data_IF_091648571699
#
_entry.id   IF_091648571699
#
_cell.length_a   1.000
_cell.length_b   1.000
_cell.length_c   1.000
_cell.angle_alpha   90.00
_cell.angle_beta   90.00
_cell.angle_gamma   90.00
#
_symmetry.space_group_name_H-M   'P 1'
#
loop_
_entity.id
_entity.type
_entity.pdbx_description
1 polymer ?
#
# COMPACT_ATOMS: atom_id res chain seq x y z
N UNK A 1 11.47 -21.56 25.47
CA UNK A 1 12.84 -22.28 26.68
C UNK A 1 12.06 -21.66 28.01
N UNK A 2 12.54 -22.88 29.02
CA UNK A 2 11.94 -22.83 30.75
C UNK A 2 12.77 -21.78 31.02
N UNK A 3 12.65 -20.38 31.73
CA UNK A 3 13.90 -20.14 32.69
C UNK A 3 13.91 -20.84 34.06
N UNK A 4 14.66 -21.44 34.29
CA UNK A 4 15.02 -21.73 35.65
C UNK A 4 14.97 -20.50 36.35
N UNK A 5 14.29 -20.59 37.72
CA UNK A 5 14.06 -19.77 38.70
C UNK A 5 15.55 -19.86 39.23
N UNK A 6 16.35 -18.50 39.39
CA UNK A 6 17.25 -18.85 40.08
C UNK A 6 17.26 -18.12 41.92
N UNK A 7 17.60 -18.86 42.87
CA UNK A 7 17.31 -18.66 44.00
C UNK A 7 18.75 -18.05 44.62
N UNK A 8 18.56 -17.04 45.03
CA UNK A 8 19.61 -16.14 45.88
C UNK A 8 19.84 -15.81 47.43
N UNK A 9 20.76 -16.98 48.18
CA UNK A 9 20.94 -16.89 48.91
C UNK A 9 21.66 -15.82 49.51
N UNK A 10 20.71 -15.45 50.70
CA UNK A 10 21.38 -14.18 51.28
C UNK A 10 22.06 -14.52 52.92
N UNK A 11 23.53 -15.20 53.37
CA UNK A 11 24.09 -15.28 54.55
C UNK A 11 24.53 -14.11 55.84
N UNK A 12 24.34 -14.03 56.49
CA UNK A 12 24.27 -12.74 57.38
C UNK A 12 25.24 -13.32 58.85
N UNK A 13 26.06 -12.17 58.71
CA UNK A 13 26.79 -12.63 60.12
C UNK A 13 26.41 -11.57 61.15
N UNK A 14 26.44 -11.92 62.74
CA UNK A 14 26.41 -11.22 63.78
C UNK A 14 27.15 -10.04 63.82
N UNK A 15 26.50 -8.90 64.21
CA UNK A 15 27.28 -7.56 64.76
C UNK A 15 26.49 -7.15 65.70
N UNK A 16 27.49 -6.22 66.69
CA UNK A 16 26.88 -5.25 67.64
C UNK A 16 25.81 -4.52 67.63
N UNK A 17 25.13 -3.96 66.25
CA UNK A 17 24.39 -3.62 65.48
C UNK A 17 22.88 -4.57 65.06
N UNK A 18 23.16 -5.88 64.84
CA UNK A 18 22.49 -7.02 64.55
C UNK A 18 23.21 -7.32 63.22
N UNK A 19 22.28 -8.65 62.70
CA UNK A 19 22.74 -9.29 61.61
C UNK A 19 23.02 -8.27 60.23
N UNK A 20 23.76 -8.67 59.70
CA UNK A 20 24.64 -7.63 58.49
C UNK A 20 24.77 -9.36 57.09
N UNK A 21 24.40 -8.74 56.10
CA UNK A 21 24.66 -9.62 55.30
C UNK A 21 26.39 -9.82 54.75
N UNK A 22 26.81 -10.84 54.41
CA UNK A 22 27.95 -11.52 54.36
C UNK A 22 28.35 -9.96 52.81
N UNK A 23 29.61 -10.49 52.68
CA UNK A 23 30.62 -9.47 51.62
C UNK A 23 29.87 -10.26 50.37
N UNK A 24 30.55 -11.34 50.57
CA UNK A 24 30.01 -12.60 49.29
C UNK A 24 28.40 -12.90 48.82
N UNK A 25 27.80 -12.71 49.60
CA UNK A 25 26.04 -12.95 49.27
C UNK A 25 25.83 -11.39 49.03
N UNK A 26 26.47 -9.64 49.29
CA UNK A 26 26.24 -8.82 48.46
C UNK A 26 26.39 -8.62 47.55
N UNK A 27 28.00 -9.65 46.83
CA UNK A 27 28.85 -10.26 46.01
C UNK A 27 27.39 -10.79 44.63
N UNK A 28 27.20 -11.71 45.17
CA UNK A 28 26.34 -13.03 44.56
C UNK A 28 25.48 -11.80 44.62
N UNK A 29 24.38 -11.16 44.70
CA UNK A 29 23.44 -10.56 44.60
C UNK A 29 23.87 -9.38 43.36
N UNK A 30 24.69 -8.88 43.19
CA UNK A 30 25.33 -7.83 42.61
C UNK A 30 25.26 -8.54 41.49
N UNK A 31 26.13 -9.53 41.20
CA UNK A 31 26.23 -10.46 39.91
C UNK A 31 24.86 -10.99 39.01
N UNK A 32 24.41 -11.41 40.19
CA UNK A 32 22.56 -11.81 39.73
C UNK A 32 21.83 -10.44 38.86
N UNK A 33 22.20 -9.06 39.70
CA UNK A 33 21.70 -7.96 39.10
C UNK A 33 22.04 -7.84 37.72
N UNK A 34 23.55 -7.70 37.42
CA UNK A 34 24.58 -7.57 36.34
C UNK A 34 23.73 -8.48 35.17
N UNK A 35 24.04 -9.58 35.74
CA UNK A 35 22.92 -10.72 34.63
C UNK A 35 21.65 -10.46 33.88
N UNK A 36 21.00 -9.83 34.94
CA UNK A 36 19.44 -9.41 34.46
C UNK A 36 19.76 -8.08 33.36
N UNK A 37 20.64 -6.68 34.04
CA UNK A 37 20.49 -6.02 33.30
C UNK A 37 21.86 -6.46 31.79
N UNK A 38 22.43 -6.85 32.00
CA UNK A 38 22.69 -7.57 30.63
C UNK A 38 21.79 -8.24 29.80
N UNK A 39 21.13 -8.78 30.39
CA UNK A 39 19.62 -9.52 29.22
C UNK A 39 18.51 -8.08 29.07
N UNK A 40 18.25 -7.54 29.73
CA UNK A 40 17.12 -6.45 29.71
C UNK A 40 18.18 -5.53 28.30
N UNK A 41 19.18 -5.32 28.22
CA UNK A 41 20.21 -4.53 27.74
C UNK A 41 20.18 -5.49 25.91
N UNK A 42 20.12 -6.87 26.33
CA UNK A 42 20.21 -7.30 24.92
C UNK A 42 18.97 -7.43 24.19
N UNK A 43 18.15 -8.04 25.09
CA UNK A 43 16.63 -7.49 24.80
C UNK A 43 15.83 -6.73 24.39
N UNK A 44 16.35 -5.43 24.92
CA UNK A 44 16.16 -3.86 24.12
C UNK A 44 16.60 -3.56 22.91
N UNK A 45 17.61 -4.18 22.80
CA UNK A 45 18.70 -4.08 21.24
C UNK A 45 17.88 -4.59 20.22
N UNK A 46 17.65 -5.73 20.76
CA UNK A 46 17.03 -6.95 19.73
C UNK A 46 15.87 -5.97 18.79
N UNK A 47 15.04 -6.03 20.00
CA UNK A 47 13.66 -5.17 19.67
C UNK A 47 14.13 -3.44 19.02
N UNK A 48 14.83 -2.60 19.43
CA UNK A 48 14.89 -1.60 18.77
C UNK A 48 15.47 -2.30 16.79
N UNK A 49 16.20 -3.53 16.80
CA UNK A 49 16.26 -3.57 15.57
C UNK A 49 15.17 -3.70 15.31
N UNK A 50 14.33 -5.05 15.46
CA UNK A 50 13.09 -5.12 14.74
C UNK A 50 12.28 -4.15 14.54
N UNK A 51 12.04 -3.03 15.88
CA UNK A 51 11.37 -2.07 15.03
C UNK A 51 11.78 -1.10 14.16
N UNK A 52 13.56 -1.12 13.76
CA UNK A 52 13.98 -0.29 12.75
C UNK A 52 14.01 -0.95 11.43
N UNK A 53 13.58 -2.23 11.24
CA UNK A 53 13.24 -3.25 10.28
C UNK A 53 11.62 -3.27 9.92
N UNK A 54 10.61 -2.53 11.05
CA UNK A 54 9.30 -2.92 10.94
C UNK A 54 9.22 -1.30 10.07
N UNK A 55 9.95 0.02 10.87
CA UNK A 55 9.94 0.86 10.49
C UNK A 55 10.29 1.15 8.45
N UNK A 56 11.54 0.92 8.05
CA UNK A 56 12.07 0.26 7.02
C UNK A 56 10.99 -0.55 6.11
N UNK A 57 10.33 -1.40 6.17
CA UNK A 57 8.59 -2.08 5.35
C UNK A 57 7.95 -1.15 5.28
N UNK A 58 7.72 -0.68 6.06
CA UNK A 58 6.46 0.49 6.14
C UNK A 58 7.06 1.65 5.52
N UNK A 59 8.45 1.97 5.17
CA UNK A 59 8.63 2.95 4.71
C UNK A 59 8.58 2.97 3.15
N UNK A 60 8.99 1.25 2.88
CA UNK A 60 8.45 0.46 1.68
C UNK A 60 7.56 0.41 0.93
N UNK A 61 6.38 0.07 2.02
CA UNK A 61 5.20 -0.39 1.29
C UNK A 61 4.55 1.30 1.38
N UNK A 62 4.80 2.31 2.02
CA UNK A 62 4.47 3.08 1.49
C UNK A 62 4.50 4.06 0.01
N UNK A 63 5.89 4.43 -0.30
CA UNK A 63 6.75 4.22 -1.50
C UNK A 63 5.27 3.34 -2.50
N UNK A 64 5.72 2.02 -2.27
CA UNK A 64 4.96 1.37 -3.35
C UNK A 64 3.59 1.49 -3.73
N UNK A 65 2.68 2.12 -2.18
CA UNK A 65 1.51 2.76 -2.76
C UNK A 65 1.20 3.87 -3.30
N UNK A 66 2.32 4.60 -3.29
CA UNK A 66 2.30 5.98 -3.91
C UNK A 66 2.26 5.83 -4.99
N UNK A 67 3.51 5.26 -5.49
CA UNK A 67 3.64 4.38 -7.17
C UNK A 67 2.18 4.22 -8.06
N UNK A 68 2.07 2.94 -7.42
CA UNK A 68 0.52 2.23 -7.71
C UNK A 68 -0.92 3.38 -8.11
N UNK A 69 -0.66 4.30 -7.24
CA UNK A 69 -1.59 5.41 -7.18
C UNK A 69 -1.15 6.25 -8.31
N UNK A 70 -0.27 6.79 -8.31
CA UNK A 70 0.43 7.23 -9.73
C UNK A 70 -0.48 6.57 -11.53
N UNK A 71 0.32 5.13 -11.17
CA UNK A 71 -0.10 4.35 -12.13
C UNK A 71 -1.65 4.37 -12.67
N UNK A 72 -2.47 4.06 -11.80
CA UNK A 72 -3.79 4.64 -11.27
C UNK A 72 -4.25 5.86 -11.82
N UNK A 73 -3.71 6.69 -11.46
CA UNK A 73 -4.37 8.28 -12.03
C UNK A 73 -3.83 8.11 -13.62
N UNK A 74 -2.69 7.69 -13.96
CA UNK A 74 -2.46 7.52 -15.49
C UNK A 74 -3.24 6.99 -16.29
N UNK A 75 -3.84 5.28 -15.57
CA UNK A 75 -4.91 4.79 -16.10
C UNK A 75 -6.11 5.60 -16.28
N UNK A 76 -6.68 6.11 -15.43
CA UNK A 76 -7.58 7.01 -15.52
C UNK A 76 -8.16 8.04 -16.63
N UNK A 77 -6.51 8.75 -16.96
CA UNK A 77 -6.52 9.75 -17.99
C UNK A 77 -6.70 8.92 -19.42
N UNK A 78 -5.94 7.59 -19.57
CA UNK A 78 -5.87 7.08 -20.69
C UNK A 78 -7.47 6.65 -20.74
N UNK A 79 -8.23 6.36 -19.58
CA UNK A 79 -9.76 5.81 -20.01
C UNK A 79 -10.27 7.09 -20.29
N UNK A 80 -9.79 8.33 -20.06
CA UNK A 80 -10.88 9.30 -20.08
C UNK A 80 -10.83 9.79 -21.65
N UNK A 81 -9.28 9.42 -22.13
CA UNK A 81 -8.89 9.88 -23.67
C UNK A 81 -9.58 8.95 -24.50
N UNK A 82 -9.45 7.94 -23.96
CA UNK A 82 -10.38 6.56 -25.32
C UNK A 82 -12.25 7.14 -25.13
N UNK A 83 -12.26 7.31 -23.96
CA UNK A 83 -14.03 7.88 -23.89
C UNK A 83 -14.12 8.87 -25.43
N UNK A 84 -13.74 10.06 -24.63
CA UNK A 84 -13.38 10.83 -25.80
C UNK A 84 -13.61 10.39 -27.13
N UNK A 85 -12.32 9.92 -27.51
CA UNK A 85 -12.10 9.34 -28.90
C UNK A 85 -13.50 8.51 -29.26
N UNK A 86 -14.01 7.75 -28.79
CA UNK A 86 -15.57 6.64 -28.71
C UNK A 86 -16.47 7.55 -29.13
N UNK A 87 -16.53 8.93 -28.21
CA UNK A 87 -17.64 9.81 -28.51
C UNK A 87 -17.13 10.64 -29.96
N UNK A 88 -16.26 11.18 -30.23
CA UNK A 88 -16.17 11.46 -31.59
C UNK A 88 -16.67 10.67 -32.47
N UNK A 89 -15.48 9.54 -32.69
CA UNK A 89 -16.16 8.11 -33.68
C UNK A 89 -17.34 8.08 -34.00
N UNK A 90 -18.56 7.76 -32.65
CA UNK A 90 -19.75 7.92 -33.01
C UNK A 90 -20.92 8.86 -33.67
N UNK A 91 -20.41 10.38 -33.09
CA UNK A 91 -20.41 11.34 -33.85
C UNK A 91 -20.21 11.58 -35.46
N UNK A 92 -19.20 10.68 -35.71
CA UNK A 92 -18.85 11.07 -36.81
C UNK A 92 -19.57 9.69 -37.71
N UNK A 93 -19.65 8.46 -36.98
CA UNK A 93 -20.26 7.80 -38.04
C UNK A 93 -21.65 8.32 -37.79
N UNK A 94 -22.40 8.84 -36.79
CA UNK A 94 -24.05 9.47 -36.88
C UNK A 94 -23.73 10.24 -38.35
N UNK A 95 -22.91 10.86 -38.35
CA UNK A 95 -22.69 12.41 -39.65
C UNK A 95 -22.82 11.47 -40.85
N UNK A 96 -22.09 10.37 -40.87
CA UNK A 96 -22.05 9.51 -42.25
C UNK A 96 -23.21 9.06 -42.27
N UNK A 97 -23.84 8.34 -41.86
CA UNK A 97 -24.99 7.56 -41.52
C UNK A 97 -26.31 9.00 -42.05
N UNK A 98 -26.11 9.69 -41.49
CA UNK A 98 -27.14 11.27 -42.43
C UNK A 98 -27.08 11.09 -43.20
N UNK A 99 -25.76 11.88 -44.00
CA UNK A 99 -25.30 11.88 -45.30
C UNK A 99 -25.58 11.06 -46.30
N UNK A 100 -25.75 9.13 -46.20
CA UNK A 100 -25.88 8.66 -46.73
C UNK A 100 -27.35 8.55 -46.98
N UNK A 101 -28.20 8.34 -45.74
CA UNK A 101 -30.09 8.52 -45.94
C UNK A 101 -29.90 10.16 -46.79
N UNK A 102 -29.43 10.82 -47.01
CA UNK A 102 -29.98 12.28 -47.70
C UNK A 102 -29.77 11.84 -48.91
N UNK A 103 -28.51 11.06 -49.26
CA UNK A 103 -27.90 11.05 -50.79
C UNK A 103 -28.96 10.28 -51.46
N UNK A 104 -29.56 8.94 -50.95
CA UNK A 104 -30.53 7.86 -51.26
C UNK A 104 -31.36 8.71 -51.85
N UNK A 105 -32.27 9.83 -50.16
CA UNK A 105 -33.45 10.40 -50.62
C UNK A 105 -33.39 11.23 -52.04
N UNK A 106 -31.96 11.91 -51.81
CA UNK A 106 -32.14 13.26 -53.67
C UNK A 106 -32.35 12.06 -54.73
N UNK A 107 -30.99 10.70 -54.80
CA UNK A 107 -31.21 10.27 -56.12
C UNK A 107 -32.57 10.00 -56.38
N UNK A 108 -33.95 9.33 -55.32
CA UNK A 108 -34.74 8.46 -55.38
C UNK A 108 -35.88 9.79 -56.21
N UNK A 109 -35.27 11.25 -55.81
CA UNK A 109 -36.06 11.90 -56.13
C UNK A 109 -35.74 12.19 -57.61
N UNK A 110 -34.64 12.76 -58.01
CA UNK A 110 -34.32 12.67 -59.58
C UNK A 110 -34.55 11.54 -60.13
N UNK A 111 -34.73 10.45 -60.19
CA UNK A 111 -34.94 9.63 -60.63
C UNK A 111 -36.42 9.45 -60.85
N UNK A 112 -37.48 9.86 -59.78
CA UNK A 112 -38.79 10.33 -59.82
C UNK A 112 -38.89 10.97 -60.90
N UNK A 113 -38.62 12.38 -61.08
CA UNK A 113 -38.49 13.30 -61.60
C UNK A 113 -38.44 13.30 -63.17
N UNK A 114 -37.20 12.28 -63.06
CA UNK A 114 -37.00 11.97 -64.71
C UNK A 114 -37.93 11.59 -65.05
N UNK A 115 -38.43 10.56 -64.21
CA UNK A 115 -39.49 9.40 -65.04
C UNK A 115 -40.75 10.27 -65.29
N UNK A 116 -40.98 11.35 -64.48
CA UNK A 116 -42.54 12.09 -64.88
C UNK A 116 -42.30 12.40 -65.92
N UNK A 117 -41.01 13.54 -66.59
CA UNK A 117 -41.25 13.81 -67.65
C UNK A 117 -41.11 13.25 -68.55
N UNK A 118 -40.56 12.41 -68.51
CA UNK A 118 -40.45 10.71 -69.98
C UNK A 118 -42.13 10.38 -69.94
N UNK A 119 -43.24 10.87 -69.03
CA UNK A 119 -44.57 10.53 -69.32
C UNK A 119 -45.14 11.77 -69.63
N UNK A 120 -44.49 12.44 -70.00
CA UNK A 120 -45.24 14.04 -70.15
C UNK A 120 -44.63 14.55 -71.30
N UNK A 121 -43.70 13.53 -71.91
CA UNK A 121 -43.24 14.11 -73.71
C UNK A 121 -44.01 12.90 -74.24
#
# INVERSE_FOLDING_TARGET
>A
MKREEKKIIIEVIETPRGPVPTAESIKTLVEAWNEILTLINNNTSELCEKMKKVEKNLLNFSLSISSLSGKINALISVLNDLKMSINELRDYVKRIAERESNNKQNEVKELAKKRLEELLE
#
